data_IF_483511066916
#
_entry.id   IF_483511066916
#
_cell.length_a   1.000
_cell.length_b   1.000
_cell.length_c   1.000
_cell.angle_alpha   90.00
_cell.angle_beta   90.00
_cell.angle_gamma   90.00
#
_symmetry.space_group_name_H-M   'P 1'
#
loop_
_entity.id
_entity.type
_entity.pdbx_description
1 polymer ?
#
# COMPACT_ATOMS: atom_id res chain seq x y z
N UNK A 1 23.57 -15.47 -47.07
CA UNK A 1 22.59 -14.95 -46.11
C UNK A 1 21.32 -14.09 -46.41
N UNK A 2 19.90 -14.54 -46.47
CA UNK A 2 18.64 -13.17 -46.43
C UNK A 2 19.04 -12.61 -45.54
N UNK A 3 18.38 -11.32 -45.74
CA UNK A 3 18.73 -10.61 -44.64
C UNK A 3 16.36 -9.25 -45.21
N UNK A 4 15.62 -9.28 -43.59
CA UNK A 4 14.69 -8.66 -44.05
C UNK A 4 14.88 -7.64 -42.95
N UNK A 5 13.84 -6.57 -43.91
CA UNK A 5 13.95 -5.36 -42.90
C UNK A 5 12.18 -5.39 -42.70
N UNK A 6 11.81 -4.60 -41.34
CA UNK A 6 10.17 -4.47 -40.68
C UNK A 6 10.58 -2.83 -40.06
N UNK A 7 9.16 -2.32 -39.94
CA UNK A 7 9.13 -1.15 -39.21
C UNK A 7 8.89 -1.25 -37.66
N UNK A 8 9.68 -0.49 -37.10
CA UNK A 8 9.61 -0.64 -35.58
C UNK A 8 7.88 0.63 -35.38
N UNK A 9 7.53 0.03 -34.39
CA UNK A 9 6.63 1.28 -34.14
C UNK A 9 6.94 2.88 -33.67
N UNK A 10 8.66 2.82 -33.86
CA UNK A 10 8.76 4.07 -34.01
C UNK A 10 8.85 4.89 -35.31
N UNK A 11 8.31 4.10 -35.62
CA UNK A 11 8.78 4.54 -37.19
C UNK A 11 10.37 4.05 -38.29
N UNK A 12 11.16 3.70 -37.40
CA UNK A 12 12.80 3.36 -37.45
C UNK A 12 12.37 2.05 -38.44
N UNK A 13 13.21 1.29 -39.60
CA UNK A 13 13.60 0.15 -39.86
C UNK A 13 14.33 -0.65 -39.20
N UNK A 14 13.72 -1.56 -38.75
CA UNK A 14 14.94 -2.76 -38.43
C UNK A 14 15.07 -3.78 -39.24
N UNK A 15 16.74 -4.78 -39.42
CA UNK A 15 16.99 -4.86 -40.26
C UNK A 15 17.41 -7.00 -39.39
N UNK A 16 17.13 -7.90 -39.82
CA UNK A 16 17.61 -8.80 -39.11
C UNK A 16 18.38 -9.97 -40.50
N UNK A 17 19.32 -10.28 -39.99
CA UNK A 17 19.83 -11.18 -41.17
C UNK A 17 20.16 -12.72 -40.77
N UNK A 18 20.39 -13.48 -41.67
CA UNK A 18 20.31 -15.03 -40.91
C UNK A 18 19.81 -15.99 -41.58
N UNK A 19 19.09 -15.31 -42.34
CA UNK A 19 18.18 -17.03 -42.87
C UNK A 19 18.60 -17.46 -44.28
N UNK A 20 18.05 -18.72 -44.26
CA UNK A 20 18.69 -19.66 -45.27
C UNK A 20 18.13 -19.11 -46.85
N UNK A 21 16.11 -19.02 -46.07
CA UNK A 21 16.16 -18.78 -47.72
C UNK A 21 14.93 -17.35 -47.71
N UNK A 22 14.94 -16.85 -48.92
CA UNK A 22 13.63 -15.59 -48.44
C UNK A 22 12.57 -15.78 -47.77
N UNK A 23 11.61 -16.65 -48.16
CA UNK A 23 10.37 -16.90 -47.70
C UNK A 23 10.30 -17.15 -46.15
N UNK A 24 11.53 -17.82 -45.55
CA UNK A 24 11.94 -17.76 -44.21
C UNK A 24 12.12 -16.46 -43.51
N UNK A 25 12.79 -15.76 -44.29
CA UNK A 25 12.55 -13.80 -44.21
C UNK A 25 11.57 -13.45 -43.98
N UNK A 26 11.24 -13.39 -45.02
CA UNK A 26 9.48 -12.76 -45.43
C UNK A 26 8.34 -13.19 -43.89
N UNK A 27 8.51 -14.22 -44.25
CA UNK A 27 7.48 -14.83 -43.07
C UNK A 27 7.86 -14.36 -41.72
N UNK A 28 9.11 -14.54 -41.35
CA UNK A 28 9.69 -13.54 -40.25
C UNK A 28 9.30 -12.32 -40.27
N UNK A 29 9.44 -11.15 -41.11
CA UNK A 29 9.43 -9.87 -40.82
C UNK A 29 7.44 -9.55 -41.11
N UNK A 30 6.63 -10.56 -41.53
CA UNK A 30 5.24 -10.13 -41.43
C UNK A 30 5.37 -10.53 -40.14
N UNK A 31 5.60 -11.65 -38.95
CA UNK A 31 5.25 -12.29 -37.64
C UNK A 31 5.52 -10.74 -36.81
N UNK A 32 6.96 -10.04 -37.11
CA UNK A 32 7.25 -8.92 -35.99
C UNK A 32 6.76 -7.85 -36.16
N UNK A 33 6.28 -7.60 -37.50
CA UNK A 33 5.15 -6.27 -37.95
C UNK A 33 3.43 -7.23 -37.25
N UNK A 34 3.14 -7.81 -36.75
CA UNK A 34 2.09 -8.09 -36.40
C UNK A 34 2.23 -8.19 -35.06
N UNK A 35 3.17 -8.84 -34.66
CA UNK A 35 3.70 -8.56 -32.86
C UNK A 35 3.82 -6.70 -32.56
N UNK A 36 4.40 -6.04 -33.66
CA UNK A 36 3.82 -5.02 -33.55
C UNK A 36 2.66 -3.93 -33.96
N UNK A 37 1.82 -4.25 -34.33
CA UNK A 37 0.57 -3.67 -35.25
C UNK A 37 -0.29 -4.79 -33.52
N UNK A 38 -0.17 -5.59 -32.81
CA UNK A 38 -0.77 -6.10 -31.83
C UNK A 38 -0.64 -5.20 -30.22
N UNK A 39 0.47 -4.56 -30.32
CA UNK A 39 1.24 -4.07 -29.27
C UNK A 39 2.09 -4.52 -28.20
N UNK A 40 2.40 -6.48 -28.82
CA UNK A 40 2.84 -7.08 -27.96
C UNK A 40 4.51 -7.50 -28.23
N UNK A 41 4.94 -6.72 -29.53
CA UNK A 41 6.79 -6.25 -29.81
C UNK A 41 7.32 -5.86 -28.45
N UNK A 42 8.56 -6.79 -28.06
CA UNK A 42 8.86 -5.91 -27.58
C UNK A 42 10.81 -6.01 -27.89
N UNK A 43 10.99 -4.84 -27.63
CA UNK A 43 12.35 -4.50 -28.12
C UNK A 43 13.58 -5.31 -27.66
N UNK A 44 14.02 -5.88 -28.30
CA UNK A 44 15.69 -7.12 -28.09
C UNK A 44 16.44 -6.33 -27.14
N UNK A 45 16.57 -5.11 -27.11
CA UNK A 45 17.43 -4.07 -25.81
C UNK A 45 16.32 -3.93 -24.59
N UNK A 46 15.49 -4.20 -24.58
CA UNK A 46 14.48 -3.54 -23.52
C UNK A 46 14.28 -4.54 -22.45
N UNK A 47 14.75 -6.17 -23.01
CA UNK A 47 14.81 -6.84 -22.11
C UNK A 47 16.53 -7.01 -21.11
N UNK A 48 17.40 -6.32 -21.40
CA UNK A 48 18.99 -5.69 -20.90
C UNK A 48 18.36 -4.71 -19.75
N UNK A 49 17.99 -4.24 -19.73
CA UNK A 49 17.18 -2.98 -18.61
C UNK A 49 17.05 -4.28 -17.51
N UNK A 50 18.32 -3.64 -15.85
CA UNK A 50 18.05 -4.33 -15.30
C UNK A 50 16.94 -3.74 -14.20
N UNK A 51 16.43 -5.15 -13.29
CA UNK A 51 15.71 -4.23 -12.29
C UNK A 51 15.54 -3.80 -11.67
N UNK A 52 16.68 -3.52 -10.79
CA UNK A 52 17.28 -1.75 -10.15
C UNK A 52 16.96 -0.44 -10.98
N UNK A 53 17.20 -0.62 -12.16
CA UNK A 53 17.31 0.26 -12.70
C UNK A 53 15.19 0.65 -13.32
N UNK A 54 14.54 -0.01 -13.69
CA UNK A 54 13.36 -0.49 -13.98
C UNK A 54 12.71 0.12 -12.57
N UNK A 55 13.38 -0.38 -11.27
CA UNK A 55 12.73 0.41 -10.02
C UNK A 55 12.89 1.73 -9.61
N UNK A 56 14.11 2.06 -10.03
CA UNK A 56 14.13 3.76 -10.32
C UNK A 56 13.15 4.25 -11.09
N UNK A 57 12.91 4.23 -12.14
CA UNK A 57 12.02 4.82 -13.07
C UNK A 57 10.62 4.58 -12.74
N UNK A 58 10.18 3.14 -12.35
CA UNK A 58 8.84 3.20 -11.43
C UNK A 58 8.62 4.03 -10.40
N UNK A 59 9.57 3.81 -9.55
CA UNK A 59 9.06 4.90 -8.34
C UNK A 59 8.72 5.99 -8.71
N UNK A 60 9.57 7.29 -9.26
CA UNK A 60 9.05 8.47 -10.24
C UNK A 60 7.69 8.43 -10.92
N UNK A 61 6.84 7.01 -11.11
CA UNK A 61 5.55 6.88 -11.51
C UNK A 61 4.42 7.01 -10.53
N UNK A 62 4.60 6.46 -9.49
CA UNK A 62 3.63 6.28 -8.63
C UNK A 62 2.74 7.28 -7.69
N UNK A 63 2.00 7.44 -7.38
CA UNK A 63 1.50 8.67 -6.98
C UNK A 63 0.40 7.62 -5.63
N UNK A 64 1.43 7.37 -4.63
CA UNK A 64 0.49 6.82 -3.29
C UNK A 64 1.15 7.75 -1.48
N UNK A 65 0.63 7.33 -1.00
CA UNK A 65 0.03 7.87 0.08
C UNK A 65 1.45 7.76 1.00
N UNK A 66 2.23 8.26 1.62
CA UNK A 66 3.39 8.24 2.57
C UNK A 66 3.76 7.22 3.02
N UNK A 67 2.34 6.61 4.19
CA UNK A 67 2.91 5.25 4.64
C UNK A 67 3.17 3.83 3.61
N UNK A 68 2.51 4.29 2.08
CA UNK A 68 2.24 2.98 1.44
C UNK A 68 3.94 3.44 0.62
N UNK A 69 4.58 4.64 0.12
CA UNK A 69 5.72 4.48 -0.04
C UNK A 69 6.70 4.44 0.90
N UNK A 70 6.68 4.42 2.16
CA UNK A 70 7.59 4.11 2.81
C UNK A 70 7.70 2.32 2.63
N UNK A 71 6.44 1.61 3.08
CA UNK A 71 6.47 0.43 3.38
C UNK A 71 6.99 0.12 1.80
N UNK A 72 6.60 0.04 0.73
CA UNK A 72 7.24 -0.02 -0.66
C UNK A 72 8.80 0.05 -0.63
N UNK A 73 9.40 1.10 -0.18
CA UNK A 73 10.70 1.70 -0.26
C UNK A 73 11.67 0.42 0.49
N UNK A 74 11.36 0.19 2.00
CA UNK A 74 11.24 -0.40 3.07
C UNK A 74 11.46 -1.86 1.84
N UNK A 75 10.63 -2.73 1.41
CA UNK A 75 10.14 -3.51 1.08
C UNK A 75 11.30 -4.15 -0.40
N UNK A 76 11.11 -2.71 -1.06
CA UNK A 76 12.77 -2.46 -2.32
C UNK A 76 14.29 -3.10 -1.79
N UNK A 77 14.06 -2.00 -0.90
CA UNK A 77 15.55 -1.72 -0.38
C UNK A 77 15.94 -3.15 0.66
N UNK A 78 15.80 -4.08 1.55
CA UNK A 78 15.56 -5.25 1.97
C UNK A 78 15.62 -6.30 1.49
N UNK A 79 14.94 -6.44 0.63
CA UNK A 79 14.60 -7.32 0.01
C UNK A 79 14.85 -7.75 -1.36
N UNK A 80 14.06 -6.78 -2.12
CA UNK A 80 13.83 -6.94 -4.22
C UNK A 80 15.64 -6.32 -4.66
N UNK A 81 15.70 -5.50 -3.74
CA UNK A 81 17.19 -5.08 -4.84
C UNK A 81 18.22 -6.10 -4.47
N UNK A 82 18.47 -6.39 -3.33
CA UNK A 82 19.85 -7.66 -3.11
C UNK A 82 19.67 -8.37 -3.61
N UNK A 83 18.43 -9.03 -4.34
CA UNK A 83 17.75 -10.30 -4.63
C UNK A 83 18.23 -10.48 -6.22
N UNK A 84 17.38 -9.06 -7.06
CA UNK A 84 17.24 -9.12 -8.02
C UNK A 84 17.63 -7.88 -8.88
N UNK A 85 18.28 -7.01 -8.45
CA UNK A 85 18.79 -5.57 -8.98
C UNK A 85 19.33 -5.88 -9.66
N UNK A 86 20.72 -6.37 -9.46
CA UNK A 86 21.23 -6.91 -11.12
C UNK A 86 21.44 -7.67 -11.94
N UNK A 87 19.85 -7.87 -11.88
CA UNK A 87 19.38 -9.38 -13.04
C UNK A 87 18.47 -8.37 -14.04
N UNK A 88 18.84 -8.68 -15.01
CA UNK A 88 17.92 -8.25 -16.64
C UNK A 88 16.79 -8.75 -16.19
N UNK A 89 15.31 -7.42 -16.85
CA UNK A 89 14.27 -8.24 -16.48
C UNK A 89 13.83 -9.24 -17.39
N UNK A 90 14.53 -9.51 -18.53
CA UNK A 90 14.50 -11.07 -19.50
C UNK A 90 14.96 -12.11 -18.55
N UNK A 91 16.08 -12.30 -17.62
CA UNK A 91 16.36 -13.44 -17.06
C UNK A 91 15.73 -14.33 -16.18
N UNK A 92 14.70 -12.76 -15.55
CA UNK A 92 14.14 -13.88 -14.73
C UNK A 92 12.75 -14.75 -14.62
N UNK A 93 12.79 -16.11 -13.90
CA UNK A 93 12.54 -17.11 -14.30
C UNK A 93 10.87 -16.91 -12.41
N UNK A 94 10.05 -17.49 -13.10
CA UNK A 94 8.76 -18.01 -11.84
C UNK A 94 9.63 -18.45 -10.87
N UNK A 95 10.20 -20.10 -11.37
CA UNK A 95 10.82 -20.80 -9.98
C UNK A 95 11.63 -20.30 -9.63
N UNK A 96 12.75 -19.59 -9.92
CA UNK A 96 13.64 -18.59 -9.04
C UNK A 96 13.21 -17.55 -8.23
N UNK A 97 11.98 -16.62 -8.55
CA UNK A 97 11.09 -15.96 -7.71
C UNK A 97 10.33 -16.44 -6.57
N UNK A 98 10.10 -18.52 -6.44
CA UNK A 98 9.08 -18.39 -6.01
C UNK A 98 10.20 -19.48 -4.93
N UNK A 99 11.20 -20.15 -5.19
CA UNK A 99 12.31 -20.37 -4.62
C UNK A 99 12.54 -18.75 -3.44
N UNK A 100 12.81 -17.90 -4.18
CA UNK A 100 13.24 -16.55 -3.66
C UNK A 100 12.37 -16.24 -1.87
N UNK A 101 11.13 -16.77 -2.37
CA UNK A 101 9.98 -16.31 -1.87
C UNK A 101 9.94 -17.35 -0.34
N UNK A 102 10.43 -18.30 -0.91
CA UNK A 102 10.24 -19.73 0.17
C UNK A 102 11.42 -19.66 1.28
N UNK A 103 12.65 -18.78 0.78
CA UNK A 103 13.64 -18.61 1.39
C UNK A 103 13.97 -17.55 2.24
N UNK A 104 13.04 -16.69 1.60
CA UNK A 104 13.08 -15.47 2.57
C UNK A 104 13.00 -15.52 4.14
N UNK A 105 11.69 -16.32 4.35
CA UNK A 105 11.78 -16.38 6.31
C UNK A 105 13.09 -16.86 6.75
N UNK A 106 13.48 -17.78 6.44
CA UNK A 106 14.64 -18.13 6.90
C UNK A 106 16.03 -17.58 6.95
N UNK A 107 16.11 -16.86 5.66
CA UNK A 107 17.32 -16.28 5.34
C UNK A 107 17.67 -14.74 5.86
N UNK A 108 16.03 -13.87 6.06
CA UNK A 108 16.69 -12.64 6.65
C UNK A 108 15.21 -12.62 8.22
N UNK A 109 14.79 -13.73 8.65
CA UNK A 109 14.64 -13.65 9.78
C UNK A 109 12.58 -13.14 10.05
N UNK A 110 12.31 -13.31 8.55
CA UNK A 110 11.22 -12.09 8.22
C UNK A 110 9.48 -13.13 8.37
N UNK A 111 8.49 -12.80 9.04
CA UNK A 111 7.45 -13.37 8.97
C UNK A 111 7.20 -14.10 7.33
N UNK A 112 6.39 -14.91 6.93
CA UNK A 112 5.89 -15.39 5.86
C UNK A 112 5.06 -14.58 5.13
N UNK A 113 4.10 -13.90 6.14
CA UNK A 113 3.53 -12.84 5.71
C UNK A 113 4.36 -11.56 4.68
N UNK A 114 5.45 -11.08 4.78
CA UNK A 114 6.54 -10.22 4.53
C UNK A 114 6.93 -10.44 3.41
N UNK A 115 7.18 -11.73 3.65
CA UNK A 115 8.04 -12.63 2.52
C UNK A 115 6.69 -12.01 1.17
N UNK A 116 5.34 -12.68 1.17
CA UNK A 116 4.42 -12.64 0.50
C UNK A 116 4.32 -10.70 0.11
N UNK A 117 4.26 -10.15 0.53
CA UNK A 117 4.16 -9.02 0.44
C UNK A 117 5.27 -8.49 -0.22
N UNK A 118 6.64 -9.11 -0.09
CA UNK A 118 7.47 -8.58 -1.61
C UNK A 118 7.66 -9.22 -2.14
N UNK A 119 6.89 -10.02 -2.46
CA UNK A 119 6.91 -10.77 -4.28
C UNK A 119 5.14 -10.44 -4.67
N UNK A 120 4.39 -10.10 -3.57
CA UNK A 120 3.24 -9.11 -4.31
C UNK A 120 3.96 -7.72 -5.24
N UNK A 121 4.69 -6.89 -3.90
CA UNK A 121 5.19 -5.85 -4.46
C UNK A 121 6.05 -5.96 -6.08
N UNK A 122 7.08 -6.76 -6.08
CA UNK A 122 7.80 -7.38 -7.38
C UNK A 122 6.31 -7.99 -8.98
N UNK A 123 5.64 -8.43 -8.17
CA UNK A 123 4.96 -8.59 -9.21
C UNK A 123 4.11 -7.09 -9.79
N UNK A 124 3.47 -6.40 -8.98
CA UNK A 124 3.31 -5.39 -9.33
C UNK A 124 4.45 -4.06 -9.91
N UNK A 125 5.62 -4.15 -9.59
CA UNK A 125 6.99 -3.36 -10.33
C UNK A 125 6.80 -4.51 -11.85
N UNK A 126 6.86 -5.78 -11.95
CA UNK A 126 6.97 -6.58 -13.65
C UNK A 126 5.80 -5.95 -13.86
N UNK A 127 4.59 -6.21 -13.54
CA UNK A 127 3.60 -6.15 -14.26
C UNK A 127 3.20 -4.63 -14.66
N UNK A 128 4.20 -3.77 -14.44
CA UNK A 128 3.84 -2.42 -14.68
C UNK A 128 4.77 -2.30 -16.26
N UNK A 129 5.99 -3.52 -16.05
CA UNK A 129 7.22 -3.51 -16.89
C UNK A 129 6.33 -4.24 -18.11
N UNK A 130 5.80 -4.84 -17.85
CA UNK A 130 4.86 -5.79 -19.02
C UNK A 130 3.76 -4.58 -19.58
N UNK A 131 3.11 -3.79 -18.91
CA UNK A 131 1.86 -2.60 -19.55
C UNK A 131 2.73 -1.86 -20.17
N UNK A 132 3.97 -1.56 -20.18
CA UNK A 132 4.18 -0.18 -20.37
C UNK A 132 4.45 -0.49 -21.72
N UNK A 133 4.13 0.61 -22.56
CA UNK A 133 4.16 0.81 -24.04
C UNK A 133 5.76 1.61 -24.95
N UNK A 134 6.76 1.07 -25.48
CA UNK A 134 6.36 -0.86 -26.02
C UNK A 134 7.02 -1.45 -24.34
N UNK A 135 6.17 -2.57 -24.31
CA UNK A 135 6.49 -3.98 -23.42
C UNK A 135 8.10 -3.99 -23.05
N UNK A 136 8.95 -3.90 -22.00
CA UNK A 136 9.63 -4.34 -21.04
C UNK A 136 10.13 -6.10 -21.62
N UNK A 137 9.04 -6.45 -20.82
CA UNK A 137 8.74 -7.73 -20.84
C UNK A 137 7.73 -8.16 -21.53
N UNK A 138 7.88 -9.90 -22.09
CA UNK A 138 6.69 -9.88 -22.84
C UNK A 138 5.53 -10.54 -21.87
N UNK A 139 5.77 -11.21 -20.35
CA UNK A 139 4.79 -11.57 -19.75
C UNK A 139 5.72 -11.28 -18.29
N UNK A 140 4.56 -11.71 -16.86
CA UNK A 140 4.82 -11.21 -15.45
C UNK A 140 5.41 -12.43 -15.06
N UNK A 141 6.69 -12.70 -15.05
CA UNK A 141 7.36 -13.99 -14.38
C UNK A 141 6.67 -14.26 -12.91
N UNK A 142 6.52 -13.19 -11.90
CA UNK A 142 6.26 -12.59 -10.43
C UNK A 142 5.22 -13.45 -10.33
N UNK A 143 4.12 -13.42 -11.46
CA UNK A 143 2.14 -13.70 -11.42
C UNK A 143 2.16 -15.32 -10.55
N UNK A 144 1.66 -15.45 -9.30
CA UNK A 144 1.24 -16.49 -8.71
C UNK A 144 0.57 -17.52 -9.32
N UNK A 145 0.57 -18.58 -10.08
CA UNK A 145 -0.74 -19.56 -11.09
C UNK A 145 -1.95 -19.48 -9.94
N UNK A 146 -3.09 -19.36 -10.18
CA UNK A 146 -3.93 -19.27 -9.85
C UNK A 146 -4.67 -20.74 -9.49
N UNK A 147 -4.77 -20.99 -7.99
CA UNK A 147 -5.03 -22.51 -7.95
C UNK A 147 -4.60 -23.31 -8.41
N UNK A 148 -3.18 -24.17 -8.03
CA UNK A 148 -2.27 -25.11 -8.61
C UNK A 148 -2.62 -26.22 -7.42
N UNK A 149 -4.57 -26.89 -7.78
CA UNK A 149 -4.93 -28.05 -6.59
C UNK A 149 -4.79 -28.05 -5.34
N UNK A 150 -4.67 -27.60 -4.48
CA UNK A 150 -4.57 -27.75 -2.84
C UNK A 150 -6.02 -27.40 -2.60
N UNK A 151 -6.70 -28.64 -2.49
CA UNK A 151 -7.58 -29.39 -1.67
C UNK A 151 -7.44 -29.08 -0.44
N UNK A 152 -6.39 -28.17 0.17
CA UNK A 152 -5.70 -28.32 1.55
C UNK A 152 -5.81 -26.43 1.97
N UNK A 153 -6.69 -25.85 2.12
CA UNK A 153 -6.66 -25.52 3.26
C UNK A 153 -6.25 -23.77 3.31
N UNK A 154 -7.45 -22.89 3.22
CA UNK A 154 -7.76 -21.58 3.43
C UNK A 154 -7.91 -21.54 4.77
N UNK A 155 -7.88 -23.02 5.39
CA UNK A 155 -8.15 -22.84 6.69
C UNK A 155 -6.45 -23.04 7.38
N UNK A 156 -5.58 -23.23 6.71
CA UNK A 156 -4.29 -23.52 7.50
C UNK A 156 -3.22 -22.39 7.80
N UNK A 157 -3.56 -21.09 6.62
CA UNK A 157 -3.12 -20.01 6.90
C UNK A 157 -3.79 -18.71 7.53
N UNK A 158 -5.11 -18.96 8.08
CA UNK A 158 -5.73 -17.96 8.65
C UNK A 158 -5.18 -17.48 9.70
N UNK A 159 -4.17 -16.28 9.89
CA UNK A 159 -3.94 -15.67 11.00
C UNK A 159 -4.57 -16.25 12.03
N UNK A 160 -4.40 -16.21 13.28
CA UNK A 160 -4.95 -16.33 14.40
C UNK A 160 -5.73 -15.17 14.87
N UNK A 161 -7.44 -16.22 15.31
CA UNK A 161 -8.66 -15.01 15.61
C UNK A 161 -7.86 -13.91 16.62
N UNK A 162 -7.57 -12.39 16.10
CA UNK A 162 -7.65 -11.75 17.13
C UNK A 162 -8.31 -11.54 17.85
N UNK A 163 -7.55 -12.15 19.33
CA UNK A 163 -8.64 -12.26 20.45
C UNK A 163 -9.23 -10.52 20.69
N UNK A 164 -10.40 -10.48 20.80
CA UNK A 164 -10.98 -9.21 20.85
C UNK A 164 -11.41 -8.90 22.37
N UNK A 165 -11.01 -7.91 23.00
CA UNK A 165 -11.59 -7.77 24.78
C UNK A 165 -12.55 -7.52 25.04
N UNK A 166 -13.06 -8.30 26.03
CA UNK A 166 -14.43 -8.42 26.34
C UNK A 166 -14.89 -6.77 27.00
N UNK A 167 -16.37 -6.64 27.21
CA UNK A 167 -16.55 -5.37 27.65
C UNK A 167 -15.65 -5.52 29.19
N UNK A 168 -15.54 -6.42 29.99
CA UNK A 168 -15.27 -6.07 31.35
C UNK A 168 -13.69 -5.76 31.00
N UNK A 169 -12.84 -6.92 30.33
CA UNK A 169 -11.71 -6.61 29.68
C UNK A 169 -11.42 -5.10 29.37
N UNK A 170 -12.21 -4.50 28.43
CA UNK A 170 -11.70 -3.15 28.08
C UNK A 170 -11.88 -2.07 29.45
N UNK A 171 -12.43 -2.24 30.37
CA UNK A 171 -12.57 -1.36 31.12
C UNK A 171 -12.17 -1.44 32.20
N UNK A 172 -11.36 -2.96 32.76
CA UNK A 172 -10.26 -3.09 33.17
C UNK A 172 -9.20 -2.43 32.86
N UNK A 173 -8.78 -2.21 31.49
CA UNK A 173 -7.35 -2.03 30.61
C UNK A 173 -7.46 -0.73 30.89
N UNK A 174 -8.58 0.54 30.88
CA UNK A 174 -8.87 2.25 31.18
C UNK A 174 -8.61 2.02 32.31
N UNK A 175 -9.17 1.38 33.46
CA UNK A 175 -8.98 1.72 34.74
C UNK A 175 -7.17 1.15 35.12
N UNK A 176 -6.95 -0.21 34.76
CA UNK A 176 -5.05 0.30 34.78
C UNK A 176 -4.45 1.68 33.94
N UNK A 177 -4.67 1.71 32.68
CA UNK A 177 -4.20 2.73 32.14
C UNK A 177 -3.93 3.87 33.23
N UNK A 178 -5.40 4.35 33.20
CA UNK A 178 -5.79 5.78 34.15
C UNK A 178 -4.10 5.84 35.34
N UNK A 179 -4.63 4.70 35.99
CA UNK A 179 -3.82 4.74 37.49
C UNK A 179 -2.13 4.49 37.15
N UNK A 180 -1.88 3.81 35.97
CA UNK A 180 -0.49 4.17 35.46
C UNK A 180 -0.09 5.54 34.67
N UNK A 181 -0.71 5.70 34.23
CA UNK A 181 -0.39 7.36 33.68
C UNK A 181 -1.35 8.43 34.46
N UNK A 182 -2.10 8.25 35.66
CA UNK A 182 -2.29 9.41 36.75
C UNK A 182 -3.29 10.51 36.15
N UNK A 183 -3.24 10.08 34.92
CA UNK A 183 -4.20 10.66 33.83
C UNK A 183 -6.10 9.92 33.72
N UNK A 184 -6.92 10.94 34.26
CA UNK A 184 -8.34 10.57 34.34
C UNK A 184 -9.18 10.44 32.52
N UNK A 185 -8.53 11.44 31.68
CA UNK A 185 -8.67 11.59 30.48
C UNK A 185 -8.26 9.99 29.52
N UNK A 186 -7.70 9.39 29.83
CA UNK A 186 -6.72 8.06 29.30
C UNK A 186 -8.22 7.01 30.09
N UNK A 187 -8.65 6.83 30.73
CA UNK A 187 -9.82 6.31 31.22
C UNK A 187 -11.26 6.46 29.77
N UNK A 188 -11.61 7.53 29.80
CA UNK A 188 -12.41 7.76 29.27
C UNK A 188 -12.10 7.59 27.91
N UNK A 189 -10.24 7.98 27.15
CA UNK A 189 -10.20 7.58 25.77
C UNK A 189 -10.24 6.02 25.86
N UNK A 190 -9.92 5.50 26.24
CA UNK A 190 -9.75 3.93 26.27
C UNK A 190 -11.50 2.91 26.22
N UNK A 191 -12.22 3.82 27.16
CA UNK A 191 -13.59 3.25 26.96
C UNK A 191 -14.14 3.43 25.49
N UNK A 192 -13.96 5.02 25.11
CA UNK A 192 -14.67 5.35 23.97
C UNK A 192 -13.67 4.54 22.95
N UNK A 193 -12.75 4.37 22.79
CA UNK A 193 -12.14 3.33 22.05
C UNK A 193 -12.53 1.89 21.99
N UNK A 194 -12.61 1.11 23.08
CA UNK A 194 -13.64 0.23 23.20
C UNK A 194 -14.87 0.06 22.45
N UNK A 195 -15.45 0.77 22.63
CA UNK A 195 -16.83 0.70 22.57
C UNK A 195 -17.13 1.38 21.07
N UNK A 196 -16.59 2.64 20.66
CA UNK A 196 -16.87 3.15 19.17
C UNK A 196 -16.08 2.48 17.77
N UNK A 197 -14.79 2.01 18.56
CA UNK A 197 -13.92 1.41 17.56
C UNK A 197 -13.48 2.54 16.75
N UNK A 198 -12.90 3.22 16.63
CA UNK A 198 -11.88 3.90 16.07
C UNK A 198 -11.26 4.20 15.74
N UNK A 199 -10.98 4.01 14.14
CA UNK A 199 -9.74 3.90 13.64
C UNK A 199 -8.28 4.55 13.46
N UNK A 200 -6.95 3.26 14.13
CA UNK A 200 -6.07 4.25 15.26
C UNK A 200 -5.71 5.42 14.98
N UNK A 201 -5.77 5.96 13.87
CA UNK A 201 -5.43 7.25 12.78
C UNK A 201 -6.53 8.27 13.31
N UNK A 202 -7.81 8.08 13.77
CA UNK A 202 -8.95 8.82 14.06
C UNK A 202 -8.43 9.11 15.76
N UNK A 203 -8.05 8.01 16.56
CA UNK A 203 -7.51 7.83 17.92
C UNK A 203 -6.40 8.86 18.47
N UNK A 204 -5.82 8.73 17.40
CA UNK A 204 -4.47 10.02 17.62
C UNK A 204 -4.86 11.40 17.19
N UNK A 205 -5.88 11.85 16.73
CA UNK A 205 -7.10 13.06 16.02
C UNK A 205 -7.67 13.18 17.54
N UNK A 206 -8.47 12.13 18.31
CA UNK A 206 -9.18 12.92 19.58
C UNK A 206 -8.44 12.86 20.53
N UNK A 207 -7.38 12.15 20.99
CA UNK A 207 -6.18 12.24 21.53
C UNK A 207 -5.27 14.36 21.63
N UNK A 208 -5.07 14.10 20.59
CA UNK A 208 -4.86 16.11 20.43
C UNK A 208 -5.36 16.92 20.63
N UNK A 209 -7.29 16.65 20.21
CA UNK A 209 -8.03 17.39 20.77
C UNK A 209 -8.61 17.67 21.86
N UNK A 210 -8.19 16.26 23.13
CA UNK A 210 -9.00 15.84 23.99
C UNK A 210 -7.39 17.12 25.13
N UNK A 211 -5.58 16.86 24.44
CA UNK A 211 -5.22 17.71 25.21
C UNK A 211 -5.23 19.19 24.77
N UNK A 212 -5.66 19.33 23.64
CA UNK A 212 -5.75 20.78 23.47
C UNK A 212 -6.95 21.34 24.30
N UNK A 213 -8.27 20.67 24.79
CA UNK A 213 -9.27 21.15 25.19
C UNK A 213 -8.70 21.13 26.80
N UNK A 214 -8.19 20.43 27.41
CA UNK A 214 -7.74 20.34 29.10
C UNK A 214 -6.47 21.58 28.76
N UNK A 215 -5.54 21.65 27.90
CA UNK A 215 -4.63 23.05 28.08
C UNK A 215 -5.56 24.20 28.40
N UNK A 216 -6.78 24.29 27.82
CA UNK A 216 -7.21 25.76 27.45
C UNK A 216 -8.43 25.74 28.63
N UNK A 217 -8.70 24.55 29.74
CA UNK A 217 -9.00 25.05 30.72
C UNK A 217 -8.16 25.12 31.71
N UNK A 218 -6.59 24.61 31.47
CA UNK A 218 -5.63 24.69 33.02
C UNK A 218 -5.68 26.18 32.83
N UNK A 219 -5.24 27.07 31.42
CA UNK A 219 -5.10 28.40 31.25
C UNK A 219 -6.01 29.46 31.80
N UNK A 220 -7.35 29.11 31.98
CA UNK A 220 -8.16 29.37 32.56
C UNK A 220 -8.59 29.28 33.70
N UNK A 221 -8.25 28.61 34.49
CA UNK A 221 -8.28 28.33 36.12
C UNK A 221 -7.17 29.04 37.19
N UNK A 222 -7.38 30.03 37.38
CA UNK A 222 -6.80 31.40 38.26
C UNK A 222 -7.85 31.78 39.12
N UNK A 223 -8.18 31.18 40.16
CA UNK A 223 -9.02 31.22 41.17
C UNK A 223 -8.68 32.64 41.98
N UNK A 224 -9.03 33.46 41.85
CA UNK A 224 -9.08 34.65 42.29
C UNK A 224 -10.62 35.10 43.44
N UNK A 225 -10.27 34.45 44.44
CA UNK A 225 -11.36 34.71 45.95
C UNK A 225 -11.10 36.21 46.29
N UNK A 226 -12.24 36.70 45.91
CA UNK A 226 -12.77 37.96 46.71
C UNK A 226 -14.20 38.88 46.44
N UNK A 227 -14.79 38.65 47.76
CA UNK A 227 -16.28 38.94 47.86
C UNK A 227 -16.24 40.49 47.34
N UNK A 228 -17.85 40.70 46.97
CA UNK A 228 -18.68 42.05 47.50
C UNK A 228 -18.90 42.67 46.20
N UNK A 229 -20.19 43.55 45.89
CA UNK A 229 -20.60 44.51 45.70
C UNK A 229 -20.39 44.73 44.19
N UNK A 230 -21.74 44.73 43.93
CA UNK A 230 -22.50 46.20 42.38
C UNK A 230 -22.28 45.87 41.04
N UNK A 231 -23.27 46.25 40.32
CA UNK A 231 -23.75 47.33 38.94
C UNK A 231 -22.81 46.58 38.36
N UNK A 232 -23.40 46.34 36.70
CA UNK A 232 -23.50 47.13 35.53
C UNK A 232 -22.64 46.46 34.24
N UNK A 233 -23.22 46.17 33.39
CA UNK A 233 -22.95 46.03 32.27
C UNK A 233 -22.60 45.64 30.85
N UNK A 234 -23.62 45.03 29.99
CA UNK A 234 -22.58 43.77 29.28
C UNK A 234 -21.67 44.63 27.99
N UNK A 235 -21.07 43.62 27.62
CA UNK A 235 -20.92 44.20 26.11
C UNK A 235 -21.16 43.10 25.06
N UNK A 236 -21.43 43.27 23.88
CA UNK A 236 -21.57 42.09 22.72
C UNK A 236 -21.32 41.22 22.28
N UNK A 237 -21.30 40.33 21.93
CA UNK A 237 -21.26 39.26 21.00
C UNK A 237 -21.47 39.37 19.94
N UNK A 238 -20.58 39.64 18.60
CA UNK A 238 -20.86 39.60 17.35
C UNK A 238 -20.39 37.69 16.63
N UNK A 239 -20.96 37.22 16.30
CA UNK A 239 -20.84 35.65 16.10
C UNK A 239 -20.30 35.75 14.43
N UNK A 240 -18.82 34.71 14.64
CA UNK A 240 -18.10 34.56 13.56
C UNK A 240 -19.16 33.37 13.04
N UNK A 241 -19.08 33.36 11.07
CA UNK A 241 -19.96 32.72 10.99
C UNK A 241 -19.74 31.36 10.40
N UNK A 242 -20.23 29.92 10.56
CA UNK A 242 -19.98 28.66 10.13
C UNK A 242 -19.78 28.68 8.29
N UNK A 243 -18.96 27.87 7.93
CA UNK A 243 -19.22 27.58 6.81
C UNK A 243 -20.00 26.24 6.92
N UNK A 244 -20.91 26.77 5.91
CA UNK A 244 -21.44 25.10 5.21
C UNK A 244 -21.52 24.33 4.58
N UNK A 245 -21.61 23.30 4.05
CA UNK A 245 -21.75 22.60 2.67
C UNK A 245 -21.33 20.95 2.89
N UNK A 246 -21.79 19.78 3.54
CA UNK A 246 -22.85 18.92 2.88
C UNK A 246 -22.12 17.92 2.11
N UNK A 247 -22.46 16.60 3.35
CA UNK A 247 -23.26 15.72 2.52
C UNK A 247 -23.18 14.26 3.43
N UNK A 248 -24.06 14.41 3.63
CA UNK A 248 -25.22 13.09 4.46
C UNK A 248 -24.54 11.87 4.38
N UNK A 249 -24.55 11.30 5.50
CA UNK A 249 -24.64 9.43 5.14
C UNK A 249 -25.46 9.23 6.61
N UNK A 250 -26.46 8.26 6.41
CA UNK A 250 -27.65 7.82 7.04
C UNK A 250 -26.99 7.76 8.63
N UNK A 251 -27.45 8.13 9.18
CA UNK A 251 -27.73 7.35 10.93
C UNK A 251 -28.88 6.03 11.15
N UNK A 252 -28.24 4.49 11.13
CA UNK A 252 -28.93 4.12 11.42
C UNK A 252 -28.85 4.05 13.41
N UNK A 253 -30.22 4.33 12.93
CA UNK A 253 -30.76 4.50 14.49
C UNK A 253 -31.17 3.04 15.34
N UNK A 254 -30.45 3.11 16.66
CA UNK A 254 -30.16 1.66 17.35
C UNK A 254 -31.41 1.98 18.34
N UNK A 255 -33.08 1.69 17.90
CA UNK A 255 -34.08 1.67 18.58
C UNK A 255 -34.65 0.22 17.98
N UNK A 256 -34.48 -0.86 18.70
CA UNK A 256 -35.24 -2.22 18.96
C UNK A 256 -34.21 -3.18 19.77
N UNK A 257 -34.02 -3.01 20.55
CA UNK A 257 -33.76 -4.35 21.90
C UNK A 257 -33.93 -4.16 22.47
N UNK A 258 -35.31 -4.39 23.29
CA UNK A 258 -35.80 -4.87 24.56
C UNK A 258 -37.52 -5.70 23.97
N UNK A 259 -37.38 -6.38 23.68
CA UNK A 259 -38.61 -7.45 23.90
C UNK A 259 -38.10 -9.28 23.22
#
# INVERSE_FOLDING_TARGET
>A
PWRVKYKLPSGTQASESGFETKAAALAWGRDQETRIREGRWTDPGAGKVTVGEWIGRWLGTQDVGISTAENRAYLIRRFIRPAWGDSPLSSLSTGEIAAWENGLPTRAGVSRRTARDARSLLCTILGDAAAAKPPLIAYNPALRPRNRGRRTGRRLDRAPQRAWATPLQALLLAERAALLSGRDDDFTMLVTIGYTGPCAGARRSVSNWTMSAQVNCTSSGSFARSAGGSTGSRPRTTPIAAPTGNRACPLISPASWLA
#
